data_IF_080709080961
#
_entry.id   IF_080709080961
#
_cell.length_a   1.000
_cell.length_b   1.000
_cell.length_c   1.000
_cell.angle_alpha   90.00
_cell.angle_beta   90.00
_cell.angle_gamma   90.00
#
_symmetry.space_group_name_H-M   'P 1'
#
loop_
_entity.id
_entity.type
_entity.pdbx_description
1 polymer ?
#
# COMPACT_ATOMS: atom_id res chain seq x y z
N UNK A 1 13.67 -17.36 4.52
CA UNK A 1 13.69 -15.88 4.29
C UNK A 1 12.62 -15.22 5.01
N UNK A 2 13.49 -12.97 4.95
CA UNK A 2 12.79 -12.89 5.88
C UNK A 2 11.50 -12.28 5.44
N UNK A 3 10.71 -12.30 6.12
CA UNK A 3 9.29 -11.69 6.50
C UNK A 3 8.46 -10.54 5.84
N UNK A 4 9.72 -9.85 5.96
CA UNK A 4 9.23 -8.32 5.62
C UNK A 4 10.15 -8.05 4.98
N UNK A 5 9.96 -6.94 3.63
CA UNK A 5 10.88 -6.12 3.13
C UNK A 5 10.03 -5.03 2.08
N UNK A 6 10.41 -3.95 1.54
CA UNK A 6 10.06 -3.08 0.72
C UNK A 6 10.98 -3.34 -0.66
N UNK A 7 10.08 -2.76 -1.91
CA UNK A 7 10.26 -3.46 -3.03
C UNK A 7 10.03 -2.14 -3.71
N UNK A 8 10.91 -1.49 -4.99
CA UNK A 8 10.61 -0.46 -5.83
C UNK A 8 10.45 -1.15 -7.41
N UNK A 9 9.44 -0.46 -7.83
CA UNK A 9 9.60 -0.90 -9.48
C UNK A 9 8.91 0.26 -10.12
N UNK A 10 9.40 0.64 -11.31
CA UNK A 10 9.51 1.83 -12.68
C UNK A 10 7.96 1.58 -13.04
N UNK A 11 7.20 2.76 -12.64
CA UNK A 11 6.01 3.29 -13.24
C UNK A 11 5.49 2.79 -14.69
N UNK A 12 4.25 2.66 -14.99
CA UNK A 12 3.14 3.09 -14.88
C UNK A 12 1.77 2.33 -15.03
N UNK A 13 1.82 0.93 -14.24
CA UNK A 13 0.56 0.22 -14.26
C UNK A 13 0.73 -0.59 -13.07
N UNK A 14 0.62 -0.42 -12.38
CA UNK A 14 0.13 -0.93 -10.76
C UNK A 14 -1.12 -2.17 -11.10
N UNK A 15 -1.00 -2.99 -11.15
CA UNK A 15 -1.91 -4.11 -12.10
C UNK A 15 -1.21 -5.16 -12.53
N UNK A 16 -1.81 -6.33 -13.46
CA UNK A 16 -1.26 -7.46 -14.17
C UNK A 16 0.28 -8.03 -14.05
N UNK A 17 1.47 -7.11 -13.68
CA UNK A 17 2.46 -6.96 -14.03
C UNK A 17 3.31 -6.84 -12.13
N UNK A 18 2.78 -6.89 -11.74
CA UNK A 18 2.87 -7.20 -9.82
C UNK A 18 2.51 -8.69 -9.55
N UNK A 19 1.74 -8.91 -10.29
CA UNK A 19 1.21 -10.56 -10.07
C UNK A 19 2.40 -11.04 -11.04
N UNK A 20 2.35 -10.79 -12.02
CA UNK A 20 3.46 -11.10 -12.84
C UNK A 20 5.06 -11.01 -12.28
N UNK A 21 5.48 -9.94 -11.10
CA UNK A 21 7.05 -9.94 -10.27
C UNK A 21 7.06 -11.10 -9.57
N UNK A 22 5.45 -11.47 -8.89
CA UNK A 22 5.48 -12.92 -8.44
C UNK A 22 5.66 -14.01 -8.62
N UNK A 23 4.90 -14.00 -10.09
CA UNK A 23 5.12 -15.69 -10.92
C UNK A 23 6.76 -15.48 -11.45
N UNK A 24 7.75 -14.50 -11.36
CA UNK A 24 8.42 -13.92 -11.86
C UNK A 24 9.83 -13.83 -10.66
N UNK A 25 9.18 -14.07 -9.36
CA UNK A 25 10.58 -15.06 -8.63
C UNK A 25 11.84 -16.11 -9.46
N UNK A 26 11.67 -15.87 -11.24
CA UNK A 26 12.93 -16.54 -11.73
C UNK A 26 13.32 -15.12 -12.66
N UNK A 27 12.77 -14.27 -12.56
CA UNK A 27 13.03 -13.01 -13.87
C UNK A 27 13.14 -11.87 -12.79
N UNK A 28 14.16 -11.38 -12.44
CA UNK A 28 14.41 -9.53 -11.79
C UNK A 28 14.10 -8.92 -12.67
N UNK A 29 13.78 -8.90 -14.10
CA UNK A 29 14.17 -7.98 -14.90
C UNK A 29 13.94 -6.62 -15.08
N UNK A 30 12.54 -6.17 -14.54
CA UNK A 30 12.40 -4.91 -14.17
C UNK A 30 12.02 -4.11 -12.54
N UNK A 31 12.51 -4.67 -11.54
CA UNK A 31 12.30 -3.74 -10.55
C UNK A 31 14.01 -3.02 -10.61
N UNK A 32 14.10 -2.24 -10.07
CA UNK A 32 15.17 -1.41 -9.82
C UNK A 32 16.36 -2.01 -8.33
N UNK A 33 15.52 -2.13 -7.29
CA UNK A 33 16.06 -2.13 -5.76
C UNK A 33 15.01 -2.93 -4.72
N UNK A 34 15.51 -3.53 -3.75
CA UNK A 34 15.10 -3.70 -2.83
C UNK A 34 15.21 -3.47 -1.66
N UNK A 35 14.62 -3.24 -0.42
CA UNK A 35 15.16 -2.88 0.52
C UNK A 35 14.83 -3.76 1.76
N UNK A 36 15.72 -4.35 2.38
CA UNK A 36 15.93 -5.09 3.48
C UNK A 36 16.01 -4.27 5.01
N UNK A 37 15.57 -4.71 5.88
CA UNK A 37 15.79 -4.81 7.08
C UNK A 37 17.19 -5.79 7.66
N UNK A 38 17.94 -5.21 8.14
CA UNK A 38 19.40 -5.96 8.66
C UNK A 38 19.18 -6.61 9.83
N UNK A 39 19.62 -7.61 9.78
CA UNK A 39 20.03 -8.75 11.12
C UNK A 39 20.94 -8.75 11.00
N UNK A 40 21.70 -10.22 11.73
CA UNK A 40 22.85 -10.77 11.85
C UNK A 40 23.18 -11.75 10.71
N UNK A 41 22.20 -12.15 10.28
CA UNK A 41 22.28 -13.14 9.17
C UNK A 41 22.13 -12.18 7.68
N UNK A 42 21.38 -11.17 7.65
CA UNK A 42 21.53 -10.43 6.33
C UNK A 42 23.05 -9.91 6.12
N UNK A 43 23.13 -9.32 7.38
CA UNK A 43 24.44 -8.44 7.36
C UNK A 43 25.62 -9.57 6.55
N UNK A 44 25.62 -10.89 7.46
CA UNK A 44 26.91 -11.83 7.11
C UNK A 44 26.70 -12.12 4.92
N UNK A 45 24.73 -12.43 4.82
CA UNK A 45 24.87 -12.29 3.28
C UNK A 45 25.52 -11.77 2.44
N UNK A 46 25.14 -10.07 3.00
CA UNK A 46 25.21 -9.09 1.48
C UNK A 46 27.00 -8.71 1.99
N UNK A 47 27.58 -8.95 3.16
CA UNK A 47 29.25 -8.88 3.15
C UNK A 47 29.82 -10.19 2.14
N UNK A 48 29.26 -11.25 2.38
CA UNK A 48 29.63 -12.26 1.66
C UNK A 48 29.35 -12.40 -0.12
N UNK A 49 28.52 -11.43 -0.18
CA UNK A 49 28.21 -10.85 -1.97
C UNK A 49 29.40 -10.14 -2.35
N UNK A 50 29.30 -8.86 -1.71
CA UNK A 50 30.44 -7.93 -2.00
C UNK A 50 32.12 -8.93 -1.77
N UNK A 51 32.22 -9.64 -0.93
CA UNK A 51 33.53 -10.33 -1.08
C UNK A 51 33.34 -11.17 -2.12
N UNK A 52 32.70 -12.00 -2.86
CA UNK A 52 32.55 -12.59 -3.81
C UNK A 52 32.92 -12.25 -5.09
N UNK A 53 32.37 -10.88 -5.06
CA UNK A 53 32.00 -10.20 -6.19
C UNK A 53 33.60 -9.28 -5.96
N UNK A 54 34.43 -9.65 -5.26
CA UNK A 54 35.96 -8.92 -5.01
C UNK A 54 35.89 -7.25 -4.79
N UNK A 55 34.95 -7.16 -3.63
CA UNK A 55 33.90 -5.55 -3.15
C UNK A 55 34.92 -5.82 -2.01
N UNK A 56 35.39 -4.71 -1.34
CA UNK A 56 35.26 -4.45 0.10
C UNK A 56 34.40 -4.82 0.82
N UNK A 57 34.05 -5.42 2.25
CA UNK A 57 32.82 -5.66 3.15
C UNK A 57 32.30 -3.61 3.55
N UNK A 58 31.18 -3.87 3.42
CA UNK A 58 30.47 -2.53 4.05
C UNK A 58 30.30 -2.64 5.66
N UNK A 59 30.69 -1.45 6.50
CA UNK A 59 30.01 -1.68 7.93
C UNK A 59 28.20 -1.23 7.96
N UNK A 60 27.58 -2.34 8.22
CA UNK A 60 26.48 -2.55 8.70
C UNK A 60 26.30 -2.79 10.10
N UNK A 61 25.11 -2.22 10.46
CA UNK A 61 25.02 -2.71 12.25
C UNK A 61 23.59 -3.19 11.76
N UNK A 62 22.95 -4.25 13.63
CA UNK A 62 21.76 -4.51 13.04
C UNK A 62 20.77 -3.12 13.37
N UNK A 63 19.73 -3.39 13.13
CA UNK A 63 18.81 -2.28 13.19
C UNK A 63 18.88 -1.52 11.57
N UNK A 64 19.67 -1.19 10.85
CA UNK A 64 19.51 -0.66 9.38
C UNK A 64 18.37 -1.14 8.51
N UNK A 65 18.64 -0.42 7.57
CA UNK A 65 17.83 -0.87 6.26
C UNK A 65 18.75 -0.89 5.25
N UNK A 66 19.03 -1.98 3.96
CA UNK A 66 20.05 -2.24 3.11
C UNK A 66 18.99 -1.86 1.77
N UNK A 67 19.42 -0.88 0.95
CA UNK A 67 19.20 -0.79 -0.40
C UNK A 67 19.86 -2.16 -1.11
N UNK A 68 19.25 -2.80 -2.15
CA UNK A 68 19.99 -3.92 -3.08
C UNK A 68 20.12 -3.70 -4.06
N UNK A 69 20.76 -3.53 -4.99
CA UNK A 69 20.35 -3.25 -6.55
C UNK A 69 19.86 -4.84 -6.86
N UNK A 70 18.76 -5.11 -7.84
CA UNK A 70 18.41 -6.28 -8.39
C UNK A 70 18.67 -6.96 -9.45
N UNK A 71 19.57 -5.83 -10.00
CA UNK A 71 20.78 -6.32 -11.45
C UNK A 71 22.10 -6.82 -11.16
N UNK A 72 22.76 -6.01 -10.11
CA UNK A 72 23.76 -6.92 -9.48
C UNK A 72 24.07 -7.60 -7.86
N UNK A 73 22.63 -7.82 -7.60
CA UNK A 73 22.51 -8.82 -5.96
C UNK A 73 23.30 -7.81 -4.51
N UNK A 74 23.76 -6.58 -5.49
CA UNK A 74 24.95 -5.88 -4.32
C UNK A 74 24.02 -5.38 -3.74
N UNK A 75 24.47 -4.79 -2.28
CA UNK A 75 24.04 -3.69 -1.73
C UNK A 75 24.59 -2.41 -2.37
N UNK A 76 23.55 -1.48 -2.14
CA UNK A 76 23.99 -0.19 -2.67
C UNK A 76 24.41 0.76 -1.75
N UNK A 77 23.46 0.69 -0.62
CA UNK A 77 23.69 1.82 0.56
C UNK A 77 23.21 1.55 1.61
N UNK A 78 23.20 1.97 2.76
CA UNK A 78 22.34 1.79 4.33
C UNK A 78 22.42 2.96 5.05
N UNK A 79 21.12 2.31 5.69
CA UNK A 79 19.76 3.57 6.38
C UNK A 79 19.36 3.14 7.84
N UNK A 80 19.91 4.42 8.82
CA UNK A 80 19.21 3.71 9.74
C UNK A 80 17.54 3.94 9.83
N UNK A 81 17.33 4.93 8.82
CA UNK A 81 15.56 4.88 9.28
C UNK A 81 14.93 4.49 7.65
N UNK A 82 13.76 3.89 7.61
CA UNK A 82 13.58 3.30 6.26
C UNK A 82 12.68 4.45 5.54
N UNK A 83 12.51 5.82 5.91
CA UNK A 83 12.14 6.72 5.10
C UNK A 83 14.06 7.60 4.44
N UNK A 84 14.52 7.03 5.09
CA UNK A 84 16.06 7.50 4.09
C UNK A 84 16.58 6.24 3.02
N UNK A 85 16.45 5.38 3.20
CA UNK A 85 16.30 4.40 2.28
C UNK A 85 15.59 4.51 0.98
N UNK A 86 14.11 5.08 1.13
CA UNK A 86 12.99 5.02 0.16
C UNK A 86 13.41 6.22 -0.31
N UNK A 87 13.74 7.53 0.20
CA UNK A 87 14.13 8.88 -0.29
C UNK A 87 15.61 8.85 -0.93
N UNK A 88 16.12 7.60 -1.00
CA UNK A 88 17.66 7.58 -1.87
C UNK A 88 17.26 6.79 -3.39
N UNK A 89 16.32 5.76 -2.74
CA UNK A 89 15.68 5.07 -4.10
C UNK A 89 15.11 5.96 -5.17
N UNK A 90 14.06 6.48 -4.34
CA UNK A 90 13.18 7.46 -5.41
C UNK A 90 14.74 8.81 -5.85
N UNK A 91 15.44 8.80 -5.39
CA UNK A 91 16.23 10.08 -5.91
C UNK A 91 16.97 9.43 -6.82
N UNK A 92 17.53 7.95 -6.75
CA UNK A 92 18.29 7.45 -7.98
C UNK A 92 17.25 6.95 -8.82
N UNK A 93 15.78 6.28 -8.53
CA UNK A 93 15.28 6.00 -9.99
C UNK A 93 13.65 6.76 -9.69
N UNK A 94 13.50 8.01 -9.96
CA UNK A 94 12.70 9.28 -10.00
C UNK A 94 11.35 8.41 -10.32
N UNK A 95 10.95 7.35 -11.08
CA UNK A 95 9.93 7.19 -11.90
C UNK A 95 9.08 5.71 -11.45
N UNK A 96 9.72 5.43 -9.76
CA UNK A 96 9.45 4.64 -9.52
C UNK A 96 8.47 4.76 -8.29
N UNK A 97 7.41 3.55 -8.10
CA UNK A 97 6.43 3.32 -7.52
C UNK A 97 6.88 2.08 -5.94
N UNK A 98 6.63 2.24 -5.30
CA UNK A 98 6.82 1.37 -4.06
C UNK A 98 5.70 0.28 -3.01
N UNK A 99 6.27 -0.58 -3.06
CA UNK A 99 5.53 -1.89 -2.45
C UNK A 99 6.07 -1.97 -0.88
N UNK A 100 4.86 -2.55 -0.05
CA UNK A 100 5.75 -3.50 1.51
C UNK A 100 5.24 -4.99 0.76
N UNK A 101 6.16 -5.50 0.25
CA UNK A 101 6.30 -7.14 0.39
C UNK A 101 5.51 -8.02 1.15
N UNK A 102 5.07 -7.58 2.43
CA UNK A 102 3.84 -8.33 3.04
C UNK A 102 2.44 -7.95 2.67
N UNK A 103 2.38 -6.64 1.95
CA UNK A 103 1.36 -5.83 1.61
C UNK A 103 0.62 -5.99 0.34
N UNK A 104 1.20 -7.28 -0.24
CA UNK A 104 0.91 -8.13 -1.71
C UNK A 104 -0.05 -8.62 -1.41
N UNK A 105 -0.56 -8.65 0.01
CA UNK A 105 -1.46 -9.91 0.45
C UNK A 105 -1.35 -11.37 0.48
N UNK A 106 -1.91 -11.84 1.78
CA UNK A 106 -1.89 -13.52 1.45
C UNK A 106 -2.89 -13.91 0.85
N UNK A 107 -3.69 -13.65 0.35
CA UNK A 107 -5.39 -14.23 -0.06
C UNK A 107 -4.97 -13.46 -1.18
N UNK A 108 -5.42 -14.41 -2.61
CA UNK A 108 -5.82 -14.39 -3.21
C UNK A 108 -7.16 -14.07 -3.62
N UNK A 109 -8.22 -13.68 -3.42
CA UNK A 109 -9.31 -13.50 -3.60
C UNK A 109 -9.75 -11.98 -3.23
N UNK A 110 -10.69 -11.49 -3.58
CA UNK A 110 -11.20 -10.04 -3.27
C UNK A 110 -11.49 -10.20 -1.96
N UNK A 111 -11.35 -8.91 -1.38
CA UNK A 111 -11.90 -8.70 0.43
C UNK A 111 -13.50 -9.14 0.70
N UNK A 112 -13.82 -9.53 1.11
CA UNK A 112 -15.26 -9.86 0.91
C UNK A 112 -15.80 -8.68 2.57
N UNK A 113 -16.36 -7.34 1.70
CA UNK A 113 -16.85 -6.21 2.06
C UNK A 113 -18.13 -6.02 3.45
N UNK A 114 -18.63 -7.69 3.37
CA UNK A 114 -19.98 -7.84 4.53
C UNK A 114 -19.94 -7.63 5.62
N UNK A 115 -18.54 -7.71 5.97
CA UNK A 115 -17.90 -8.25 7.85
C UNK A 115 -17.49 -6.84 7.85
N UNK A 116 -18.32 -5.51 8.38
CA UNK A 116 -18.05 -4.01 8.46
C UNK A 116 -17.86 -3.89 9.96
N UNK A 117 -17.02 -3.39 10.40
CA UNK A 117 -16.74 -2.59 11.82
C UNK A 117 -17.96 -1.56 12.00
N UNK A 118 -18.25 -1.74 13.26
CA UNK A 118 -19.37 -1.04 13.91
C UNK A 118 -19.79 0.14 13.53
N UNK A 119 -21.20 0.67 12.67
CA UNK A 119 -21.29 1.72 12.44
C UNK A 119 -22.17 2.47 13.08
N UNK A 120 -22.39 2.47 14.43
CA UNK A 120 -23.28 3.05 15.41
C UNK A 120 -21.94 3.80 16.57
N UNK A 121 -20.85 3.51 16.15
CA UNK A 121 -19.79 4.29 17.32
C UNK A 121 -18.57 5.25 15.91
N UNK A 122 -18.41 5.84 16.83
CA UNK A 122 -17.08 6.25 16.31
C UNK A 122 -16.15 6.63 16.82
N UNK A 123 -15.41 5.96 16.10
CA UNK A 123 -13.88 5.20 16.19
C UNK A 123 -13.10 5.21 15.24
N UNK A 124 -11.88 6.29 15.11
CA UNK A 124 -11.06 6.30 13.31
C UNK A 124 -10.41 5.00 13.49
N UNK A 125 -9.80 4.62 14.53
CA UNK A 125 -8.78 3.76 14.64
C UNK A 125 -9.14 2.35 14.79
N UNK A 126 -10.45 1.70 14.64
CA UNK A 126 -11.18 0.99 14.41
C UNK A 126 -11.36 0.36 12.90
N UNK A 127 -11.70 1.79 12.28
CA UNK A 127 -11.45 1.81 10.60
C UNK A 127 -10.39 1.72 9.82
N UNK A 128 -9.20 2.54 10.77
CA UNK A 128 -7.72 2.36 10.29
C UNK A 128 -7.10 0.68 9.90
N UNK A 129 -7.40 0.09 11.79
CA UNK A 129 -6.88 -0.74 11.64
C UNK A 129 -7.65 -2.36 10.85
N UNK A 130 -9.01 -1.91 9.96
CA UNK A 130 -9.50 -2.82 9.68
C UNK A 130 -9.21 -2.47 8.20
N UNK A 131 -9.02 -1.29 7.26
CA UNK A 131 -8.49 -1.14 6.55
C UNK A 131 -6.86 -1.60 5.75
N UNK A 132 -6.12 -1.20 6.64
CA UNK A 132 -4.80 -2.19 7.25
C UNK A 132 -5.10 -3.40 7.01
N UNK A 133 -5.61 -4.25 7.88
CA UNK A 133 -6.13 -5.53 7.92
C UNK A 133 -6.23 -5.82 6.47
N UNK A 134 -7.15 -5.26 5.66
CA UNK A 134 -7.71 -5.68 4.09
C UNK A 134 -6.58 -5.46 3.06
N UNK A 135 -5.72 -4.44 3.42
CA UNK A 135 -4.55 -4.20 2.24
C UNK A 135 -3.37 -5.38 3.03
N UNK A 136 -3.11 -5.67 4.24
CA UNK A 136 -2.08 -6.51 4.57
C UNK A 136 -2.68 -8.39 3.83
N UNK A 137 -4.10 -7.90 4.02
CA UNK A 137 -4.82 -9.69 3.09
C UNK A 137 -5.08 -10.00 2.36
N UNK A 138 -5.07 -8.36 0.97
CA UNK A 138 -5.52 -8.67 0.01
C UNK A 138 -4.84 -8.09 -0.97
N UNK A 139 -3.76 -7.22 -0.39
CA UNK A 139 -2.71 -6.21 -1.06
C UNK A 139 -3.62 -5.26 -2.05
N UNK A 140 -3.13 -5.36 -3.32
CA UNK A 140 -3.67 -4.90 -4.51
C UNK A 140 -5.42 -5.27 -5.09
N UNK A 141 -5.58 -6.30 -4.49
CA UNK A 141 -6.94 -7.08 -4.32
C UNK A 141 -8.17 -5.62 -3.44
N UNK A 142 -7.47 -5.37 -2.93
CA UNK A 142 -7.81 -4.45 -1.44
C UNK A 142 -8.23 -3.10 -2.32
N UNK A 143 -9.59 -2.73 -2.72
CA UNK A 143 -9.80 -1.15 -3.27
C UNK A 143 -10.48 -0.36 -2.45
N UNK A 144 -10.05 0.65 -1.61
CA UNK A 144 -11.11 1.65 -1.08
C UNK A 144 -12.20 2.11 -1.49
N UNK A 145 -12.33 1.93 -2.72
CA UNK A 145 -13.10 2.30 -3.83
C UNK A 145 -14.55 1.71 -3.39
N UNK A 146 -14.21 0.31 -4.13
CA UNK A 146 -15.46 -0.58 -3.63
C UNK A 146 -16.08 -0.81 -2.44
N UNK A 147 -15.22 -0.60 -1.33
CA UNK A 147 -15.51 -0.66 -0.07
C UNK A 147 -16.29 0.57 0.11
N UNK A 148 -16.19 1.92 -0.36
CA UNK A 148 -17.07 2.83 -0.40
C UNK A 148 -18.45 2.82 -1.05
N UNK A 149 -18.34 2.24 -2.41
CA UNK A 149 -19.48 1.99 -3.14
C UNK A 149 -20.33 0.82 -1.68
N UNK A 150 -20.32 -0.29 -1.22
CA UNK A 150 -20.52 -1.31 -0.12
C UNK A 150 -21.07 0.16 0.94
N UNK A 151 -20.54 0.68 1.29
CA UNK A 151 -21.10 1.68 2.44
C UNK A 151 -22.01 2.54 2.17
N UNK A 152 -21.96 2.83 0.75
CA UNK A 152 -23.12 4.27 0.25
C UNK A 152 -24.66 3.36 -0.22
N UNK A 153 -24.36 2.21 -0.88
CA UNK A 153 -25.61 1.39 -0.85
C UNK A 153 -25.86 0.55 0.35
N UNK A 154 -25.32 0.52 1.49
CA UNK A 154 -26.33 0.08 2.36
C UNK A 154 -26.18 1.36 3.34
N UNK A 155 -26.04 2.59 3.09
CA UNK A 155 -26.82 3.81 3.53
C UNK A 155 -28.11 4.35 2.54
N UNK A 156 -28.40 3.49 1.42
CA UNK A 156 -30.27 3.35 0.58
C UNK A 156 -30.35 2.51 1.31
N UNK A 157 -30.02 1.64 1.32
CA UNK A 157 -30.81 -0.20 1.33
C UNK A 157 -31.25 0.29 3.46
N UNK A 158 -30.45 0.45 3.87
CA UNK A 158 -30.91 0.51 5.82
C UNK A 158 -31.76 1.37 6.44
N UNK A 159 -31.08 2.92 5.43
CA UNK A 159 -31.22 4.80 6.24
C UNK A 159 -32.51 4.94 5.15
N UNK A 160 -32.45 4.03 4.09
CA UNK A 160 -33.88 4.51 3.05
C UNK A 160 -32.84 6.22 2.31
N UNK A 161 -32.03 6.41 2.27
CA UNK A 161 -30.96 7.54 1.60
C UNK A 161 -31.14 8.12 0.01
N UNK A 162 -31.12 8.94 -0.32
CA UNK A 162 -31.57 8.79 -1.99
C UNK A 162 -30.83 8.08 -2.81
N UNK A 163 -31.03 7.49 -3.87
CA UNK A 163 -30.71 6.87 -4.84
C UNK A 163 -29.58 7.41 -5.22
N UNK A 164 -29.57 8.93 -5.58
CA UNK A 164 -28.57 9.72 -6.11
C UNK A 164 -26.80 10.04 -5.49
N UNK A 165 -26.81 9.35 -4.32
CA UNK A 165 -25.91 9.35 -3.84
C UNK A 165 -25.15 7.60 -4.31
N UNK A 166 -25.16 6.72 -4.76
CA UNK A 166 -25.25 5.48 -5.07
C UNK A 166 -25.30 6.08 -7.02
N UNK A 167 -24.12 6.72 -7.49
CA UNK A 167 -24.10 6.52 -9.22
C UNK A 167 -22.63 5.74 -9.13
N UNK A 168 -22.85 4.59 -10.05
CA UNK A 168 -21.63 3.69 -10.64
C UNK A 168 -20.36 4.48 -10.53
N UNK A 169 -19.62 4.56 -9.55
CA UNK A 169 -18.40 5.64 -8.69
C UNK A 169 -17.67 6.72 -9.80
N UNK A 170 -17.74 7.76 -8.77
CA UNK A 170 -16.75 9.04 -9.31
C UNK A 170 -17.51 10.53 -9.72
N UNK A 171 -18.36 10.38 -9.06
CA UNK A 171 -19.10 11.92 -8.77
C UNK A 171 -18.54 12.44 -7.33
N UNK A 172 -17.80 13.10 -7.28
CA UNK A 172 -17.54 13.69 -5.57
C UNK A 172 -18.91 14.53 -5.36
N UNK A 173 -19.66 15.00 -6.51
CA UNK A 173 -21.07 15.12 -5.68
C UNK A 173 -22.24 14.37 -5.77
N UNK A 174 -22.24 13.11 -5.32
CA UNK A 174 -22.46 11.89 -5.00
C UNK A 174 -22.18 12.27 -3.68
N UNK A 175 -20.61 11.92 -3.26
CA UNK A 175 -20.17 11.75 -2.05
C UNK A 175 -20.44 12.94 -0.86
N UNK A 176 -20.57 14.11 -1.30
CA UNK A 176 -21.11 15.08 -0.98
C UNK A 176 -22.40 15.29 -0.13
N UNK A 177 -23.55 14.61 -1.41
CA UNK A 177 -24.74 14.58 -0.68
C UNK A 177 -25.01 13.32 0.07
N UNK A 178 -24.05 12.06 0.20
CA UNK A 178 -23.93 10.95 1.27
C UNK A 178 -23.72 11.61 2.48
N UNK A 179 -22.62 12.35 2.50
CA UNK A 179 -22.05 13.41 3.52
C UNK A 179 -23.38 14.30 4.26
N UNK A 180 -24.19 14.79 3.45
CA UNK A 180 -25.01 15.70 4.11
C UNK A 180 -26.14 15.12 4.48
N UNK A 181 -26.41 13.94 3.80
CA UNK A 181 -27.64 12.61 4.33
C UNK A 181 -27.56 12.50 5.81
N UNK A 182 -25.78 11.59 5.97
CA UNK A 182 -25.56 11.18 6.79
C UNK A 182 -25.31 12.69 8.39
N UNK A 183 -24.93 13.61 8.20
CA UNK A 183 -25.31 14.53 8.73
C UNK A 183 -26.52 15.12 9.55
N UNK A 184 -27.44 14.88 8.49
CA UNK A 184 -28.70 15.29 8.74
C UNK A 184 -29.81 14.38 10.01
N UNK A 185 -28.79 12.99 9.53
CA UNK A 185 -29.64 11.65 10.60
C UNK A 185 -28.48 11.34 11.48
N UNK A 186 -27.55 11.79 11.82
CA UNK A 186 -26.81 11.73 12.77
C UNK A 186 -26.22 10.37 12.92
N UNK A 187 -25.82 10.12 11.66
CA UNK A 187 -25.69 8.64 11.38
C UNK A 187 -23.76 8.49 11.20
N UNK A 188 -23.21 8.78 12.82
CA UNK A 188 -22.10 9.28 12.81
C UNK A 188 -21.09 8.16 12.96
N UNK A 189 -21.21 7.09 12.80
CA UNK A 189 -20.06 5.51 12.36
C UNK A 189 -20.09 5.75 10.86
N UNK A 190 -21.12 5.82 10.13
CA UNK A 190 -21.38 6.41 8.64
C UNK A 190 -19.93 7.51 8.26
N UNK A 191 -20.24 8.60 9.04
CA UNK A 191 -19.39 9.70 8.77
C UNK A 191 -17.62 8.90 9.44
N UNK A 192 -17.56 9.07 9.91
CA UNK A 192 -16.18 8.33 10.56
C UNK A 192 -16.10 7.02 9.54
N UNK A 193 -16.43 6.20 8.97
CA UNK A 193 -16.05 4.77 8.19
C UNK A 193 -15.99 5.95 6.72
N UNK A 194 -16.85 6.89 6.01
CA UNK A 194 -16.50 7.58 4.97
C UNK A 194 -14.85 8.38 5.16
N UNK A 195 -14.86 9.14 6.23
CA UNK A 195 -13.66 10.03 6.09
C UNK A 195 -12.10 9.11 6.28
N UNK A 196 -12.10 8.33 7.03
CA UNK A 196 -11.02 7.26 7.09
C UNK A 196 -11.10 6.92 5.90
N UNK A 197 -12.18 5.92 4.72
CA UNK A 197 -11.64 5.53 3.70
C UNK A 197 -11.18 6.33 2.76
N UNK A 198 -11.74 7.72 2.68
CA UNK A 198 -11.48 8.91 1.59
C UNK A 198 -9.65 9.26 1.69
N UNK A 199 -9.88 8.99 2.98
CA UNK A 199 -7.87 9.28 3.21
C UNK A 199 -6.82 7.91 3.06
N UNK A 200 -7.56 6.93 2.89
CA UNK A 200 -6.96 5.67 3.22
C UNK A 200 -5.64 5.89 2.34
N UNK A 201 -5.91 5.78 0.92
CA UNK A 201 -4.48 5.75 -0.02
C UNK A 201 -3.67 7.24 0.10
N UNK A 202 -3.92 8.57 0.69
CA UNK A 202 -3.30 9.66 1.37
C UNK A 202 -2.59 9.33 2.10
N UNK A 203 -2.78 8.79 3.32
CA UNK A 203 -2.48 8.51 4.88
C UNK A 203 -2.37 7.42 5.34
N UNK A 204 -2.86 6.64 5.23
CA UNK A 204 -2.60 4.98 5.65
C UNK A 204 -2.02 3.86 4.85
N UNK A 205 -2.32 3.97 3.64
CA UNK A 205 -1.79 2.84 2.79
C UNK A 205 -0.61 2.27 2.53
N UNK A 206 0.17 1.10 2.51
CA UNK A 206 1.45 1.12 2.89
C UNK A 206 1.83 0.85 1.26
N UNK A 207 0.84 0.65 0.59
CA UNK A 207 1.26 0.34 -1.04
C UNK A 207 1.68 2.32 -1.77
N UNK A 208 2.13 2.65 -2.16
CA UNK A 208 2.24 4.16 -2.15
C UNK A 208 1.68 3.99 -3.85
N UNK A 209 0.48 4.15 -3.61
CA UNK A 209 -0.42 4.43 -5.07
C UNK A 209 -0.21 6.50 -5.52
N UNK A 210 0.31 6.79 -4.74
CA UNK A 210 0.14 8.28 -5.27
C UNK A 210 -0.16 8.26 -6.68
N UNK A 211 -1.37 9.02 -6.74
CA UNK A 211 -1.76 9.56 -8.08
C UNK A 211 -0.54 10.18 -9.34
N UNK A 212 -0.57 8.77 -10.37
CA UNK A 212 -1.09 9.59 -11.74
C UNK A 212 -1.50 10.78 -12.13
N UNK A 213 -1.89 11.76 -11.28
CA UNK A 213 -2.20 12.82 -11.75
C UNK A 213 -0.18 13.48 -12.37
N UNK A 214 0.11 13.17 -13.40
CA UNK A 214 0.99 13.81 -13.98
C UNK A 214 -0.47 14.94 -14.92
N UNK A 215 0.01 15.94 -14.36
CA UNK A 215 -1.03 17.63 -14.70
C UNK A 215 -0.50 17.39 -16.40
N UNK A 216 -1.44 17.29 -16.91
CA UNK A 216 -1.51 16.95 -18.30
C UNK A 216 -1.58 18.60 -18.62
N UNK A 217 -0.49 19.21 -18.45
CA UNK A 217 -0.06 20.88 -19.49
C UNK A 217 -0.12 20.46 -20.96
#
# INVERSE_FOLDING_TARGET
MPSNYWVAFPNTHIGIEEVKFLEEIATPSEVPAYIYPLNSNMIKIMNNRLLSSGLAEMSFSEKQWVVVSTATLLPLESFTELSEAKDFVFKQFPQTKSIRSDCLGILSSEPDYTQLPVLTIYDEKIWEDYLLELENKHGFLFSEEYLLGDLLQKLIVEHQAPKEIYQEFNDFNAIEKAIDFIKKNQLIGYQCAISVITQFSEKLSRIDSQRSMLEID
#
